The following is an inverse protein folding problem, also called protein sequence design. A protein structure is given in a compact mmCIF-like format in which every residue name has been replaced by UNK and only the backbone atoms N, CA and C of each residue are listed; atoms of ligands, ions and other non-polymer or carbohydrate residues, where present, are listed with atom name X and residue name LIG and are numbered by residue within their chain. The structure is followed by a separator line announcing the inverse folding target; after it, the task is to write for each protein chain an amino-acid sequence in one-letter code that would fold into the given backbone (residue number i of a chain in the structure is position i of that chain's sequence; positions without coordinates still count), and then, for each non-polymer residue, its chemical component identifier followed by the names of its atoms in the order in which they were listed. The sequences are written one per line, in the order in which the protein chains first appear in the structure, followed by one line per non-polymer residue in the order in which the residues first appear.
data_IF_396262105515
#
_entry.id   IF_396262105515
#
_cell.length_a   1.000
_cell.length_b   1.000
_cell.length_c   1.000
_cell.angle_alpha   90.00
_cell.angle_beta   90.00
_cell.angle_gamma   90.00
#
_symmetry.space_group_name_H-M   'P 1'
#
loop_
_entity.id
_entity.type
_entity.pdbx_description
1 polymer ?
#
# COMPACT_ATOMS: atom_id res chain seq x y z
N UNK A 1 -28.48 -10.83 -62.29
CA UNK A 1 -28.21 -12.10 -61.08
C UNK A 1 -27.47 -11.49 -59.89
N UNK A 2 -28.26 -11.42 -58.67
CA UNK A 2 -27.44 -10.86 -57.38
C UNK A 2 -26.27 -11.30 -56.96
N UNK A 3 -25.19 -11.00 -56.26
CA UNK A 3 -24.88 -11.37 -55.19
C UNK A 3 -24.31 -9.79 -54.45
N UNK A 4 -24.86 -9.73 -53.18
CA UNK A 4 -24.50 -9.24 -51.91
C UNK A 4 -22.84 -9.28 -51.52
N UNK A 5 -22.43 -8.56 -50.48
CA UNK A 5 -22.09 -8.28 -49.49
C UNK A 5 -21.10 -7.17 -49.11
N UNK A 6 -21.64 -6.23 -48.18
CA UNK A 6 -21.44 -4.91 -47.77
C UNK A 6 -21.55 -4.60 -46.30
N UNK A 7 -21.36 -5.38 -45.73
CA UNK A 7 -21.52 -4.90 -44.27
C UNK A 7 -20.86 -5.59 -43.38
N UNK A 8 -19.79 -4.70 -42.93
CA UNK A 8 -19.00 -4.77 -41.66
C UNK A 8 -18.55 -3.66 -41.34
N UNK A 9 -19.39 -3.16 -40.17
CA UNK A 9 -19.20 -1.90 -39.13
C UNK A 9 -19.68 -2.34 -38.22
N UNK A 10 -20.26 -3.03 -37.70
CA UNK A 10 -20.13 -3.59 -36.05
C UNK A 10 -19.63 -4.21 -35.41
N UNK A 11 -17.94 -3.96 -34.92
CA UNK A 11 -17.49 -4.14 -33.90
C UNK A 11 -16.30 -3.17 -33.60
N UNK A 12 -16.80 -2.45 -32.65
CA UNK A 12 -16.26 -1.32 -32.06
C UNK A 12 -16.70 -0.52 -30.85
N UNK A 13 -17.86 -1.62 -30.24
CA UNK A 13 -17.94 -1.12 -28.79
C UNK A 13 -18.05 -1.90 -27.93
N UNK A 14 -17.33 -2.42 -27.74
CA UNK A 14 -17.39 -4.02 -26.22
C UNK A 14 -16.04 -3.65 -25.35
N UNK A 15 -14.90 -2.61 -25.46
CA UNK A 15 -13.93 -2.76 -24.27
C UNK A 15 -14.11 -1.83 -23.41
N UNK A 16 -14.68 -1.05 -22.96
CA UNK A 16 -14.95 -0.33 -22.12
C UNK A 16 -15.56 -0.03 -20.78
N UNK A 17 -16.30 -1.99 -20.63
CA UNK A 17 -16.90 -2.30 -19.60
C UNK A 17 -15.94 -2.65 -18.08
N UNK A 18 -14.34 -2.85 -18.31
CA UNK A 18 -13.91 -3.80 -17.62
C UNK A 18 -13.36 -3.01 -16.12
N UNK A 19 -13.12 -1.79 -16.38
CA UNK A 19 -12.55 -1.22 -15.41
C UNK A 19 -13.77 -0.42 -14.35
N UNK A 20 -15.31 -0.28 -14.36
CA UNK A 20 -16.04 0.00 -13.04
C UNK A 20 -16.49 -1.44 -12.42
N UNK A 21 -15.93 -2.32 -12.42
CA UNK A 21 -16.36 -4.02 -11.67
C UNK A 21 -16.21 -4.38 -10.13
N UNK A 22 -15.09 -3.19 -9.53
CA UNK A 22 -14.86 -3.06 -8.27
C UNK A 22 -15.41 -2.31 -7.27
N UNK A 23 -16.50 -1.66 -7.72
CA UNK A 23 -17.53 -0.68 -7.14
C UNK A 23 -18.70 -1.26 -6.30
N UNK A 24 -19.22 -2.78 -6.54
CA UNK A 24 -20.09 -2.97 -6.38
C UNK A 24 -20.27 -4.74 -5.08
N UNK A 25 -18.92 -4.46 -4.35
CA UNK A 25 -19.15 -5.50 -3.45
C UNK A 25 -19.87 -4.71 -2.58
N UNK A 26 -20.67 -5.70 -1.88
CA UNK A 26 -21.58 -5.69 -0.32
C UNK A 26 -20.77 -5.76 0.61
N UNK A 27 -21.01 -4.56 1.41
CA UNK A 27 -20.16 -4.29 2.75
C UNK A 27 -20.74 -5.37 3.92
N UNK A 28 -19.10 -5.76 4.28
CA UNK A 28 -19.70 -6.39 5.89
C UNK A 28 -20.67 -5.52 6.84
N UNK A 29 -21.37 -6.63 7.49
CA UNK A 29 -22.12 -6.01 8.11
C UNK A 29 -22.10 -6.30 9.77
N UNK A 30 -22.90 -6.02 10.57
CA UNK A 30 -22.95 -6.42 12.33
C UNK A 30 -21.52 -7.19 12.73
N UNK A 31 -21.97 -8.59 12.97
CA UNK A 31 -20.52 -9.35 13.43
C UNK A 31 -19.95 -9.79 12.33
N UNK A 32 -20.11 -9.54 11.46
CA UNK A 32 -19.63 -10.10 9.88
C UNK A 32 -18.14 -9.01 9.52
N UNK A 33 -18.63 -8.01 10.51
CA UNK A 33 -17.60 -6.99 9.96
C UNK A 33 -16.55 -7.27 10.76
N UNK A 34 -16.48 -7.60 11.88
CA UNK A 34 -15.57 -8.25 12.80
C UNK A 34 -14.82 -9.16 12.57
N UNK A 35 -13.47 -9.31 12.72
CA UNK A 35 -12.63 -9.95 12.29
C UNK A 35 -10.87 -10.06 12.50
N UNK A 36 -10.37 -10.82 12.42
CA UNK A 36 -8.80 -10.90 12.49
C UNK A 36 -8.38 -10.25 10.79
N UNK A 37 -6.97 -10.17 10.86
CA UNK A 37 -6.31 -9.87 9.62
C UNK A 37 -5.88 -10.23 8.68
N UNK A 38 -6.36 -11.67 8.96
CA UNK A 38 -6.44 -12.94 8.00
C UNK A 38 -7.43 -12.70 7.10
N UNK A 39 -8.64 -12.20 7.46
CA UNK A 39 -9.84 -12.12 5.98
C UNK A 39 -9.21 -10.50 5.68
N UNK A 40 -8.75 -9.65 6.04
CA UNK A 40 -7.96 -8.55 5.06
C UNK A 40 -7.92 -8.65 4.22
N UNK A 41 -8.06 -7.93 3.32
CA UNK A 41 -7.55 -7.53 1.83
C UNK A 41 -8.00 -6.39 1.13
N UNK A 42 -6.91 -6.00 -0.16
CA UNK A 42 -7.83 -4.76 -0.44
C UNK A 42 -9.03 -4.94 -1.02
N UNK A 43 -10.04 -4.12 -1.29
CA UNK A 43 -11.63 -4.17 -1.89
C UNK A 43 -12.27 -4.57 -0.67
N UNK A 44 -11.90 -5.36 0.30
CA UNK A 44 -12.93 -5.39 1.36
C UNK A 44 -13.67 -4.47 2.31
N UNK A 45 -14.83 -3.99 1.99
CA UNK A 45 -15.85 -3.22 2.68
C UNK A 45 -16.44 -3.41 3.92
N UNK A 46 -16.06 -2.51 5.40
CA UNK A 46 -17.18 -3.21 6.17
C UNK A 46 -18.15 -1.63 6.60
N UNK A 47 -19.05 -2.30 7.33
CA UNK A 47 -20.11 -1.20 7.86
C UNK A 47 -20.17 -1.57 9.06
N UNK A 48 -19.52 -0.40 9.99
CA UNK A 48 -19.59 -0.61 11.42
C UNK A 48 -20.35 0.64 12.01
N UNK A 49 -21.25 0.77 12.51
CA UNK A 49 -22.35 1.35 13.29
C UNK A 49 -21.97 1.25 14.79
N UNK A 50 -22.25 2.37 15.64
CA UNK A 50 -22.59 2.46 16.66
C UNK A 50 -23.39 1.71 17.56
N UNK A 51 -23.90 0.68 17.47
CA UNK A 51 -25.03 -0.29 17.53
C UNK A 51 -24.41 -1.66 17.48
N UNK A 52 -23.38 -1.60 16.10
CA UNK A 52 -22.28 -2.81 16.12
C UNK A 52 -21.41 -3.38 17.09
N UNK A 53 -20.93 -1.45 17.85
CA UNK A 53 -19.89 -2.22 18.45
C UNK A 53 -19.94 -2.97 19.91
N UNK A 54 -18.99 -3.40 20.39
CA UNK A 54 -18.87 -4.46 21.66
C UNK A 54 -19.28 -3.23 23.12
N UNK A 55 -19.62 -3.41 24.18
CA UNK A 55 -19.82 -2.63 25.29
C UNK A 55 -18.26 -1.82 25.66
N UNK A 56 -17.99 -0.79 26.23
CA UNK A 56 -16.78 -0.32 26.82
C UNK A 56 -16.96 -1.38 27.72
N UNK A 57 -15.20 -1.95 27.92
CA UNK A 57 -14.61 -2.61 29.04
C UNK A 57 -15.27 -4.56 29.12
N UNK A 58 -15.78 -4.61 27.64
CA UNK A 58 -16.44 -5.99 27.10
C UNK A 58 -15.21 -6.97 26.97
N UNK A 59 -13.70 -6.49 27.91
CA UNK A 59 -12.97 -7.50 28.20
C UNK A 59 -11.55 -6.33 29.29
N UNK A 60 -11.18 -6.72 29.53
CA UNK A 60 -10.10 -6.13 30.54
C UNK A 60 -9.02 -5.84 29.30
N UNK A 61 -8.51 -4.43 29.38
CA UNK A 61 -7.21 -3.64 28.38
C UNK A 61 -6.15 -4.75 28.82
N UNK A 62 -5.71 -4.38 27.26
CA UNK A 62 -4.05 -5.45 27.46
C UNK A 62 -3.68 -4.86 26.04
N UNK A 63 -2.45 -4.59 26.37
CA UNK A 63 -1.41 -4.20 25.40
C UNK A 63 -0.84 -5.60 24.61
N UNK A 64 -0.84 -5.53 23.31
CA UNK A 64 -0.70 -6.52 22.48
C UNK A 64 0.21 -6.42 21.37
N UNK A 65 1.18 -5.94 21.65
CA UNK A 65 2.47 -5.75 20.57
C UNK A 65 2.89 -6.81 19.33
N UNK A 66 2.93 -6.50 18.06
CA UNK A 66 3.17 -7.13 17.24
C UNK A 66 4.75 -8.21 17.49
N UNK A 67 4.66 -9.10 17.38
CA UNK A 67 6.31 -9.78 17.37
C UNK A 67 6.70 -10.00 16.12
N UNK A 68 8.16 -9.47 16.17
CA UNK A 68 8.76 -8.90 14.83
C UNK A 68 9.72 -10.54 14.52
N UNK A 69 8.88 -10.94 13.28
CA UNK A 69 9.82 -12.26 12.60
C UNK A 69 10.54 -11.90 11.26
N UNK A 70 11.36 -12.65 11.19
CA UNK A 70 11.56 -12.51 9.76
C UNK A 70 10.51 -12.27 8.50
N UNK A 71 10.70 -12.08 7.72
CA UNK A 71 9.99 -11.85 6.28
C UNK A 71 10.10 -13.08 5.43
N UNK A 72 9.12 -13.84 5.23
CA UNK A 72 9.15 -15.36 4.78
C UNK A 72 9.59 -14.97 3.40
N UNK A 73 10.43 -15.78 2.43
CA UNK A 73 10.69 -15.94 1.22
C UNK A 73 9.57 -15.46 0.22
N UNK A 74 10.22 -14.74 -0.06
CA UNK A 74 8.99 -14.20 -1.54
C UNK A 74 7.79 -13.35 -0.79
N UNK A 75 7.94 -13.47 0.27
CA UNK A 75 6.65 -12.35 1.21
C UNK A 75 6.47 -10.90 0.15
N UNK A 76 5.02 -11.08 -0.73
CA UNK A 76 4.75 -9.68 -1.20
C UNK A 76 3.33 -9.33 -0.70
N UNK A 77 2.78 -7.60 -0.29
CA UNK A 77 2.05 -7.48 -0.06
C UNK A 77 0.91 -7.67 -1.20
N UNK A 78 -0.53 -8.50 -0.45
CA UNK A 78 -1.85 -7.90 -1.28
C UNK A 78 -2.19 -6.69 -1.84
N UNK A 79 -2.15 -6.76 -3.20
CA UNK A 79 -2.39 -5.46 -3.80
C UNK A 79 -3.89 -5.35 -4.98
N UNK A 80 -4.55 -4.22 -5.06
CA UNK A 80 -5.39 -4.15 -6.29
C UNK A 80 -5.37 -5.02 -7.15
N UNK A 81 -5.83 -5.42 -8.17
CA UNK A 81 -5.31 -5.73 -9.34
C UNK A 81 -5.31 -4.39 -10.26
N UNK A 82 -4.19 -4.41 -11.13
CA UNK A 82 -3.43 -3.98 -12.02
C UNK A 82 -2.13 -3.00 -11.12
N UNK A 83 -1.69 -3.39 -9.79
CA UNK A 83 -0.84 -2.59 -8.92
C UNK A 83 0.25 -3.93 -9.05
N UNK A 84 1.37 -2.90 -8.60
CA UNK A 84 2.47 -4.15 -8.13
C UNK A 84 3.59 -3.35 -7.04
N UNK A 85 4.21 -4.33 -6.25
CA UNK A 85 5.07 -3.29 -5.27
C UNK A 85 6.63 -4.43 -5.71
N UNK A 86 7.60 -3.48 -5.23
CA UNK A 86 9.11 -4.11 -5.32
C UNK A 86 9.67 -3.30 -4.41
N UNK A 87 10.24 -4.50 -3.58
CA UNK A 87 11.19 -4.20 -2.30
C UNK A 87 12.25 -3.07 -2.78
N UNK A 88 12.19 -2.14 -2.07
CA UNK A 88 13.26 -0.66 -2.45
C UNK A 88 14.33 -1.07 -1.66
N UNK A 89 14.26 -0.98 -0.29
CA UNK A 89 15.12 -1.49 0.90
C UNK A 89 14.45 -2.26 1.89
N UNK A 90 15.23 -2.34 2.74
CA UNK A 90 14.98 -3.33 4.21
C UNK A 90 16.29 -3.08 5.05
N UNK A 91 15.96 -3.61 5.88
CA UNK A 91 16.92 -3.68 7.39
C UNK A 91 17.21 -1.65 7.92
N UNK A 92 15.95 -1.19 7.82
CA UNK A 92 15.77 0.08 8.47
C UNK A 92 14.98 -0.11 9.77
N UNK A 93 15.33 0.71 10.64
CA UNK A 93 15.41 0.32 11.98
C UNK A 93 14.22 0.57 13.05
N UNK A 94 13.64 1.69 12.43
CA UNK A 94 12.56 2.49 12.19
C UNK A 94 11.85 3.42 11.61
N UNK A 95 11.08 2.81 10.25
CA UNK A 95 11.08 3.94 8.86
C UNK A 95 9.85 4.78 9.52
N UNK A 96 10.35 5.70 9.41
CA UNK A 96 8.42 6.78 9.34
C UNK A 96 8.65 7.50 8.04
N UNK A 97 8.38 8.71 8.20
CA UNK A 97 7.87 9.25 6.74
C UNK A 97 9.11 8.94 5.96
N UNK A 98 8.53 8.93 4.54
CA UNK A 98 9.12 8.49 3.20
C UNK A 98 8.56 9.97 2.00
N UNK A 99 9.71 10.52 2.04
CA UNK A 99 9.77 11.85 0.79
C UNK A 99 10.38 11.43 -0.84
N UNK A 100 10.17 12.06 -1.50
CA UNK A 100 10.99 12.01 -2.93
C UNK A 100 10.81 13.41 -2.98
N UNK A 101 12.26 13.22 -3.09
CA UNK A 101 12.85 14.98 -3.57
C UNK A 101 12.55 15.46 -4.68
N UNK A 102 12.70 16.73 -5.23
CA UNK A 102 12.57 17.35 -6.39
C UNK A 102 13.56 16.78 -7.51
N UNK A 103 15.04 15.70 -7.02
CA UNK A 103 15.16 15.25 -7.93
C UNK A 103 15.18 13.97 -8.43
N UNK A 104 14.43 13.58 -7.80
CA UNK A 104 14.13 11.93 -7.80
C UNK A 104 13.91 10.98 -6.52
N UNK A 105 15.18 11.42 -6.15
CA UNK A 105 15.40 10.55 -4.98
C UNK A 105 14.90 10.40 -3.72
N UNK A 106 14.80 8.98 -3.16
CA UNK A 106 13.91 8.75 -2.34
C UNK A 106 14.32 8.80 -0.85
N UNK A 107 14.18 9.45 0.31
CA UNK A 107 14.64 9.97 1.50
C UNK A 107 13.48 9.61 2.35
N UNK A 108 14.45 8.61 3.90
CA UNK A 108 13.44 7.66 4.51
C UNK A 108 13.84 8.53 6.22
N UNK A 109 13.09 9.17 7.07
CA UNK A 109 13.35 9.10 8.65
C UNK A 109 13.76 7.77 8.75
N UNK A 110 14.90 6.98 9.53
CA UNK A 110 15.05 5.97 10.30
C UNK A 110 15.13 6.17 11.40
N UNK A 111 14.10 6.78 12.37
CA UNK A 111 13.89 7.39 14.05
C UNK A 111 15.32 7.04 14.81
N UNK A 112 14.85 5.32 14.92
CA UNK A 112 15.63 4.56 16.35
C UNK A 112 17.15 4.61 15.73
N UNK A 113 17.50 5.01 14.44
CA UNK A 113 18.42 4.72 14.21
C UNK A 113 19.19 6.40 14.10
N UNK A 114 18.60 7.34 14.53
CA UNK A 114 18.67 8.93 14.26
C UNK A 114 19.21 9.56 13.27
N UNK A 115 19.00 8.76 11.88
CA UNK A 115 19.17 9.67 10.78
C UNK A 115 18.49 9.74 9.67
N UNK A 116 18.32 10.45 8.89
CA UNK A 116 17.78 10.24 7.18
C UNK A 116 18.83 9.69 6.25
N UNK A 117 17.86 8.49 5.73
CA UNK A 117 18.41 7.80 4.92
C UNK A 117 18.60 8.70 2.94
N UNK A 118 19.03 8.17 1.87
CA UNK A 118 18.59 8.49 0.72
C UNK A 118 18.85 7.63 0.19
N UNK A 119 18.08 6.91 -0.85
CA UNK A 119 18.11 6.27 -1.96
C UNK A 119 18.06 6.35 -3.40
N UNK A 120 18.98 6.49 -4.34
CA UNK A 120 19.41 7.01 -5.54
C UNK A 120 18.57 6.01 -6.17
N UNK A 121 16.91 6.40 -7.32
CA UNK A 121 16.76 5.62 -7.74
C UNK A 121 16.89 5.96 -9.44
N UNK A 122 17.03 4.84 -10.26
CA UNK A 122 17.10 4.46 -11.54
C UNK A 122 15.99 4.80 -12.07
N UNK A 123 15.71 5.28 -13.49
CA UNK A 123 14.60 4.74 -14.40
C UNK A 123 14.20 3.45 -14.33
N UNK A 124 12.87 2.96 -13.85
CA UNK A 124 12.34 1.93 -14.21
C UNK A 124 13.32 0.62 -13.69
N UNK A 125 13.44 1.34 -12.25
CA UNK A 125 14.00 0.03 -11.19
C UNK A 125 13.78 0.39 -9.42
N UNK A 126 13.14 -0.36 -8.87
CA UNK A 126 13.20 -0.51 -7.67
C UNK A 126 14.17 -0.50 -6.58
N UNK A 127 15.50 -1.30 -7.31
CA UNK A 127 16.83 -1.30 -6.87
C UNK A 127 17.16 -0.01 -6.78
N UNK A 128 17.76 0.75 -5.70
CA UNK A 128 18.34 1.70 -5.87
C UNK A 128 19.93 1.82 -6.30
N UNK A 129 20.56 2.74 -7.36
CA UNK A 129 21.86 2.94 -8.02
C UNK A 129 22.86 3.14 -7.01
N UNK A 130 22.23 4.30 -5.87
CA UNK A 130 23.10 4.47 -4.97
C UNK A 130 22.08 4.53 -3.51
N UNK A 131 23.14 4.25 -2.00
CA UNK A 131 22.28 4.61 -0.76
C UNK A 131 23.05 5.11 -0.31
N UNK A 132 22.62 6.23 0.77
CA UNK A 132 23.65 6.31 1.85
C UNK A 132 23.29 7.83 3.22
N UNK A 133 23.46 7.57 4.56
CA UNK A 133 22.97 8.44 5.35
C UNK A 133 23.26 9.56 5.15
N UNK A 134 22.07 10.66 4.69
CA UNK A 134 22.42 12.09 4.54
C UNK A 134 22.47 13.04 5.39
N UNK A 135 21.82 12.72 6.55
CA UNK A 135 22.10 13.28 7.96
C UNK A 135 22.20 12.42 8.94
N UNK A 136 22.91 12.42 10.18
CA UNK A 136 22.80 11.45 10.97
C UNK A 136 23.29 12.83 12.60
N UNK A 137 23.12 11.58 13.81
CA UNK A 137 23.44 12.55 15.01
C UNK A 137 21.94 13.34 15.02
N UNK A 138 20.76 12.87 14.67
CA UNK A 138 19.46 13.26 15.06
C UNK A 138 18.94 12.60 16.17
N UNK A 139 17.71 13.37 16.58
CA UNK A 139 16.83 12.62 17.80
C UNK A 139 15.31 12.23 17.90
N UNK A 140 15.37 10.76 17.14
CA UNK A 140 13.81 9.85 16.93
C UNK A 140 13.60 11.15 15.16
N UNK A 141 14.49 10.95 14.25
CA UNK A 141 13.89 12.15 13.30
C UNK A 141 12.47 11.27 12.64
N UNK A 142 11.33 12.72 12.29
CA UNK A 142 9.89 12.06 11.74
C UNK A 142 10.05 12.83 10.50
N UNK A 143 9.86 14.04 10.42
CA UNK A 143 9.42 14.68 9.44
C UNK A 143 10.36 15.05 8.32
N UNK A 144 10.16 15.78 7.06
CA UNK A 144 11.26 15.47 6.39
C UNK A 144 10.22 16.41 5.35
N UNK A 145 10.72 17.45 5.16
CA UNK A 145 10.13 18.72 3.35
C UNK A 145 11.56 19.31 2.74
N UNK A 146 10.99 19.37 1.90
CA UNK A 146 12.25 19.93 0.86
C UNK A 146 11.39 21.29 0.30
N UNK A 147 12.38 22.21 0.67
CA UNK A 147 11.57 23.61 -0.51
C UNK A 147 11.38 23.42 -1.11
N UNK A 148 9.78 24.21 -1.88
CA UNK A 148 9.64 24.28 -3.15
C UNK A 148 10.37 25.18 -4.63
#
# INVERSE_FOLDING_TARGET
MMRLAGLAMSALFLTTAALAQQADQPALKGAAAFGDWRADRPGVRRLIKPEDLPKPYATESASNGAGIVDMPANAKPRLPSGFSAELIASGIDNPRVVRVAPNGDLFVADSEANQIRVYRLTKDSAKPAENGIFAGGLNQPYGIAFYP
#
